data_IF_833389771233
#
_entry.id   IF_833389771233
#
_cell.length_a   1.000
_cell.length_b   1.000
_cell.length_c   1.000
_cell.angle_alpha   90.00
_cell.angle_beta   90.00
_cell.angle_gamma   90.00
#
_symmetry.space_group_name_H-M   'P 1'
#
loop_
_entity.id
_entity.type
_entity.pdbx_description
1 polymer ?
#
# COMPACT_ATOMS: atom_id res chain seq x y z
N UNK A 1 -8.57 7.85 -1.43
CA UNK A 1 -8.18 7.35 -3.04
C UNK A 1 -7.87 7.43 -4.15
N UNK A 2 -7.47 7.23 -4.78
CA UNK A 2 -6.38 7.66 -5.90
C UNK A 2 -7.55 8.46 -7.40
N UNK A 3 -7.64 7.65 -7.79
CA UNK A 3 -8.81 7.92 -9.27
C UNK A 3 -10.34 8.43 -8.71
N UNK A 4 -10.98 7.51 -8.45
CA UNK A 4 -12.42 7.60 -8.38
C UNK A 4 -13.02 8.74 -7.51
N UNK A 5 -12.63 9.77 -6.80
CA UNK A 5 -13.08 10.64 -6.28
C UNK A 5 -13.62 12.12 -7.30
N UNK A 6 -13.21 11.60 -8.48
CA UNK A 6 -13.94 12.45 -9.81
C UNK A 6 -15.05 11.94 -9.99
N UNK A 7 -14.94 10.73 -10.77
CA UNK A 7 -16.28 9.50 -11.03
C UNK A 7 -17.44 9.68 -10.12
N UNK A 8 -17.09 9.58 -8.20
CA UNK A 8 -18.00 9.61 -7.52
C UNK A 8 -18.89 10.85 -7.29
N UNK A 9 -17.90 11.98 -7.61
CA UNK A 9 -18.37 13.34 -7.59
C UNK A 9 -19.24 13.48 -8.58
N UNK A 10 -19.36 13.11 -9.56
CA UNK A 10 -20.18 13.20 -11.00
C UNK A 10 -21.04 12.11 -10.64
N UNK A 11 -21.60 10.87 -9.94
CA UNK A 11 -22.49 10.38 -9.95
C UNK A 11 -23.44 10.95 -8.91
N UNK A 12 -22.87 11.43 -7.88
CA UNK A 12 -23.19 11.76 -6.77
C UNK A 12 -24.02 13.32 -6.85
N UNK A 13 -23.59 14.01 -8.20
CA UNK A 13 -24.05 14.77 -8.59
C UNK A 13 -25.11 15.36 -9.75
N UNK A 14 -25.01 13.96 -10.97
CA UNK A 14 -26.10 13.54 -11.20
C UNK A 14 -27.50 12.80 -10.49
N UNK A 15 -27.22 11.91 -9.48
CA UNK A 15 -28.29 12.00 -8.22
C UNK A 15 -29.16 12.62 -7.97
N UNK A 16 -27.84 13.34 -6.87
CA UNK A 16 -28.71 14.67 -6.44
C UNK A 16 -29.31 15.95 -7.45
N UNK A 17 -28.60 16.25 -8.10
CA UNK A 17 -29.20 17.14 -8.80
C UNK A 17 -30.15 16.47 -10.10
N UNK A 18 -29.93 15.69 -10.40
CA UNK A 18 -30.73 14.85 -11.76
C UNK A 18 -31.75 15.49 -12.31
N UNK A 19 -32.62 16.72 -11.68
CA UNK A 19 -33.90 17.42 -11.84
C UNK A 19 -33.43 18.82 -12.70
N UNK A 20 -32.72 19.66 -11.94
CA UNK A 20 -31.82 20.72 -12.27
C UNK A 20 -31.10 20.65 -13.49
N UNK A 21 -30.50 19.51 -13.47
CA UNK A 21 -29.27 19.49 -14.69
C UNK A 21 -30.05 18.99 -15.93
N UNK A 22 -31.21 17.94 -15.89
CA UNK A 22 -32.05 17.93 -17.06
C UNK A 22 -32.75 18.99 -17.45
N UNK A 23 -32.35 20.33 -16.87
CA UNK A 23 -33.21 21.33 -17.76
C UNK A 23 -32.28 22.43 -18.23
N UNK A 24 -31.58 21.66 -18.05
CA UNK A 24 -30.07 23.00 -19.01
C UNK A 24 -29.87 22.08 -20.51
N UNK A 25 -29.50 22.99 -21.00
CA UNK A 25 -29.03 22.65 -22.45
C UNK A 25 -27.93 21.73 -22.41
N UNK A 26 -27.84 20.55 -23.36
CA UNK A 26 -27.00 19.54 -23.64
C UNK A 26 -25.44 20.19 -23.08
N UNK A 27 -24.56 21.52 -24.21
CA UNK A 27 -23.82 21.82 -23.30
C UNK A 27 -23.33 22.46 -22.05
N UNK A 28 -24.73 22.70 -21.55
CA UNK A 28 -24.59 23.17 -19.62
C UNK A 28 -24.40 21.65 -19.00
N UNK A 29 -25.16 20.63 -19.37
CA UNK A 29 -25.15 19.42 -18.69
C UNK A 29 -23.23 18.93 -18.78
N UNK A 30 -22.54 18.96 -19.98
CA UNK A 30 -21.49 18.46 -20.13
C UNK A 30 -20.78 19.59 -19.75
N UNK A 31 -20.92 20.47 -19.33
CA UNK A 31 -20.02 21.44 -18.95
C UNK A 31 -20.10 21.54 -16.77
N UNK A 32 -21.55 21.00 -16.45
CA UNK A 32 -21.84 20.34 -14.88
C UNK A 32 -20.83 18.88 -14.74
N UNK A 33 -20.99 18.22 -16.00
CA UNK A 33 -20.49 17.14 -15.65
C UNK A 33 -18.72 17.01 -15.67
N UNK A 34 -18.24 17.32 -16.12
CA UNK A 34 -16.66 18.47 -16.61
C UNK A 34 -16.24 18.90 -15.07
N UNK A 35 -17.11 20.11 -14.39
CA UNK A 35 -16.87 20.58 -13.15
C UNK A 35 -17.01 19.33 -12.32
N UNK A 36 -17.93 18.79 -11.99
CA UNK A 36 -18.13 17.64 -11.51
C UNK A 36 -17.05 16.58 -11.19
N UNK A 37 -16.44 16.15 -11.86
CA UNK A 37 -15.11 15.67 -11.99
C UNK A 37 -13.87 16.52 -11.53
N UNK A 38 -13.62 17.60 -12.02
CA UNK A 38 -12.74 18.47 -11.65
C UNK A 38 -12.81 18.79 -9.92
N UNK A 39 -14.22 19.36 -9.43
CA UNK A 39 -14.46 19.19 -8.27
C UNK A 39 -14.18 18.62 -7.24
N UNK A 40 -14.51 16.92 -7.88
CA UNK A 40 -14.28 15.63 -7.21
C UNK A 40 -12.75 15.72 -6.80
N UNK A 41 -11.53 15.76 -7.71
CA UNK A 41 -10.10 15.74 -7.60
C UNK A 41 -9.54 17.69 -7.12
N UNK A 42 -10.16 18.35 -6.78
CA UNK A 42 -9.48 19.57 -6.01
C UNK A 42 -8.71 19.46 -4.69
N UNK A 43 -9.46 18.77 -4.04
CA UNK A 43 -9.08 18.75 -2.88
C UNK A 43 -7.46 18.37 -2.85
N UNK A 44 -7.18 17.33 -3.25
CA UNK A 44 -5.94 16.95 -3.57
C UNK A 44 -5.00 17.51 -4.01
N UNK A 45 -5.21 18.47 -4.88
CA UNK A 45 -4.14 19.73 -5.81
C UNK A 45 -3.46 20.13 -4.93
N UNK A 46 -3.77 20.02 -3.18
CA UNK A 46 -2.71 20.31 -2.07
C UNK A 46 -1.44 19.58 -2.26
N UNK A 47 -1.25 18.51 -2.62
CA UNK A 47 -0.16 17.50 -3.25
C UNK A 47 1.07 18.58 -4.17
N UNK A 48 0.50 19.55 -4.63
CA UNK A 48 1.62 19.62 -5.93
C UNK A 48 2.32 20.74 -4.99
N UNK A 49 0.84 21.68 -4.25
CA UNK A 49 1.25 22.91 -3.35
C UNK A 49 2.42 22.36 -2.47
N UNK A 50 1.83 21.34 -1.99
CA UNK A 50 2.97 20.89 -0.83
C UNK A 50 4.49 20.21 -1.19
N UNK A 51 4.24 19.71 -2.26
CA UNK A 51 5.54 19.13 -3.58
C UNK A 51 6.12 20.85 -3.80
N UNK A 52 5.93 21.67 -4.07
CA UNK A 52 6.43 23.35 -4.44
C UNK A 52 6.90 23.92 -3.01
N UNK A 53 6.38 23.57 -2.07
CA UNK A 53 6.54 24.31 -0.61
C UNK A 53 7.88 23.39 0.18
N UNK A 54 8.26 22.18 -0.77
CA UNK A 54 8.93 20.84 0.06
C UNK A 54 8.44 20.45 1.07
N UNK A 55 7.31 20.14 1.48
CA UNK A 55 6.72 19.79 2.70
C UNK A 55 6.11 18.17 2.05
N UNK A 56 6.50 17.26 3.17
CA UNK A 56 5.93 16.12 2.78
C UNK A 56 4.97 15.55 2.53
N UNK A 57 4.41 14.71 1.01
CA UNK A 57 3.45 14.63 0.33
C UNK A 57 2.46 13.78 1.52
N UNK A 58 2.82 12.93 2.23
CA UNK A 58 1.97 11.89 3.10
C UNK A 58 0.97 12.71 4.00
N UNK A 59 1.69 14.00 4.62
CA UNK A 59 0.70 15.05 5.24
C UNK A 59 -0.61 15.62 4.97
N UNK A 60 -0.66 15.50 3.27
CA UNK A 60 -2.29 15.97 2.86
C UNK A 60 -3.79 15.65 3.58
N UNK A 61 -3.92 14.62 3.80
CA UNK A 61 -5.02 14.63 4.58
C UNK A 61 -4.78 15.64 5.96
N UNK A 62 -3.83 15.89 6.61
CA UNK A 62 -3.75 17.10 7.71
C UNK A 62 -3.78 18.19 6.90
N UNK A 63 -3.59 18.79 5.79
CA UNK A 63 -3.87 20.28 5.06
C UNK A 63 -5.57 20.77 5.26
N UNK A 64 -5.04 21.94 5.33
CA UNK A 64 -6.97 22.78 5.47
C UNK A 64 -8.13 22.14 4.51
N UNK A 65 -7.15 22.34 2.81
CA UNK A 65 -8.01 21.37 2.10
C UNK A 65 -8.73 19.98 2.47
N UNK A 66 -8.16 19.71 3.12
CA UNK A 66 -9.03 18.15 3.83
C UNK A 66 -10.16 18.51 5.02
N UNK A 67 -10.69 19.81 4.62
CA UNK A 67 -11.51 19.91 5.68
C UNK A 67 -12.71 20.46 5.06
N UNK A 68 -14.10 19.55 5.66
CA UNK A 68 -15.24 20.09 5.04
C UNK A 68 -15.69 21.45 5.28
N UNK A 69 -15.23 22.12 6.28
CA UNK A 69 -15.54 23.96 6.57
C UNK A 69 -14.99 24.72 5.75
N UNK A 70 -14.09 24.65 5.49
CA UNK A 70 -13.12 24.98 4.61
C UNK A 70 -14.02 25.02 3.20
N UNK A 71 -14.67 24.27 2.58
CA UNK A 71 -15.49 23.97 1.58
C UNK A 71 -16.49 24.96 1.44
N UNK A 72 -17.54 24.24 2.58
CA UNK A 72 -18.63 25.10 2.98
C UNK A 72 -18.31 26.43 3.37
N UNK A 73 -17.59 27.31 3.32
CA UNK A 73 -16.95 28.58 3.31
C UNK A 73 -17.12 29.45 1.96
N UNK A 74 -16.12 28.82 1.22
CA UNK A 74 -16.06 29.01 0.20
C UNK A 74 -17.66 28.78 -0.98
N UNK A 75 -18.30 27.67 -0.66
CA UNK A 75 -19.08 27.54 -1.06
C UNK A 75 -20.22 28.93 -0.75
N UNK A 76 -20.64 29.27 0.05
CA UNK A 76 -21.43 30.63 0.93
C UNK A 76 -20.42 32.00 0.00
N UNK A 77 -19.26 31.83 0.01
CA UNK A 77 -18.92 33.09 -1.10
C UNK A 77 -19.01 33.15 -1.97
N UNK A 78 -18.89 31.92 -2.95
CA UNK A 78 -19.51 31.51 -4.72
C UNK A 78 -21.20 31.88 -4.50
N UNK A 79 -22.01 31.32 -4.03
CA UNK A 79 -23.43 31.75 -3.51
C UNK A 79 -23.59 33.46 -3.97
N UNK A 80 -23.15 33.70 -2.63
CA UNK A 80 -22.97 35.29 -2.26
C UNK A 80 -22.48 36.23 -3.49
N UNK A 81 -21.36 35.63 -4.14
CA UNK A 81 -20.73 36.35 -5.57
C UNK A 81 -22.25 36.03 -6.98
N UNK A 82 -22.84 35.31 -6.66
CA UNK A 82 -23.30 34.64 -7.88
C UNK A 82 -24.97 35.97 -7.91
N UNK A 83 -25.28 36.46 -6.58
CA UNK A 83 -26.42 37.25 -6.44
C UNK A 83 -25.87 38.37 -6.89
N UNK A 84 -24.87 39.01 -7.03
CA UNK A 84 -23.85 40.61 -7.13
C UNK A 84 -23.19 40.37 -9.03
N UNK A 85 -22.68 38.85 -9.39
CA UNK A 85 -22.86 38.76 -10.78
C UNK A 85 -23.01 39.85 -11.91
N UNK A 86 -24.46 39.85 -11.50
CA UNK A 86 -25.22 41.09 -12.71
C UNK A 86 -24.84 42.56 -12.90
N UNK A 87 -24.33 42.89 -11.95
CA UNK A 87 -23.20 44.17 -11.77
C UNK A 87 -22.32 44.60 -12.18
N UNK A 88 -21.16 42.91 -12.26
CA UNK A 88 -20.12 42.66 -12.68
C UNK A 88 -19.35 42.63 -13.92
N UNK A 89 -20.46 41.38 -14.58
CA UNK A 89 -20.22 40.68 -15.99
C UNK A 89 -20.72 41.24 -16.81
N UNK A 90 -20.48 41.27 -18.23
CA UNK A 90 -20.86 41.68 -19.46
C UNK A 90 -22.52 41.18 -19.61
N UNK A 91 -23.08 41.71 -20.31
CA UNK A 91 -24.06 40.58 -21.08
C UNK A 91 -24.00 39.47 -21.81
N UNK A 92 -23.05 39.41 -22.18
CA UNK A 92 -22.80 38.36 -23.20
C UNK A 92 -22.45 37.29 -22.09
N UNK A 93 -21.36 37.56 -20.90
CA UNK A 93 -21.15 36.78 -19.82
C UNK A 93 -22.39 36.34 -18.80
N UNK A 94 -23.18 37.30 -18.78
CA UNK A 94 -24.37 37.47 -17.86
C UNK A 94 -25.28 36.36 -18.63
N UNK A 95 -25.48 36.16 -19.82
CA UNK A 95 -26.33 35.20 -20.39
C UNK A 95 -25.90 33.91 -20.68
N UNK A 96 -24.20 33.72 -20.80
CA UNK A 96 -23.35 32.33 -20.95
C UNK A 96 -23.63 31.52 -19.73
N UNK A 97 -23.60 32.21 -18.53
CA UNK A 97 -23.78 32.35 -17.17
C UNK A 97 -24.74 32.39 -16.49
N UNK A 98 -26.22 32.01 -17.10
CA UNK A 98 -27.42 32.31 -16.22
C UNK A 98 -27.22 31.99 -14.82
N UNK A 99 -28.46 32.61 -13.88
CA UNK A 99 -28.37 32.65 -12.49
C UNK A 99 -28.69 30.93 -12.35
N UNK A 100 -29.56 29.80 -12.64
CA UNK A 100 -29.81 28.42 -12.90
C UNK A 100 -28.23 27.51 -13.08
N UNK A 101 -27.65 28.05 -14.50
CA UNK A 101 -26.42 27.25 -14.31
C UNK A 101 -25.32 27.64 -13.39
N UNK A 102 -25.00 29.06 -13.00
CA UNK A 102 -24.28 29.15 -11.64
C UNK A 102 -24.85 29.15 -10.45
N UNK A 103 -25.97 28.49 -10.35
CA UNK A 103 -26.08 28.25 -8.91
C UNK A 103 -26.35 26.57 -8.93
N UNK A 104 -26.04 26.02 -10.16
CA UNK A 104 -26.01 24.62 -10.18
C UNK A 104 -24.65 24.20 -10.33
N UNK A 105 -23.49 24.89 -10.91
CA UNK A 105 -21.89 24.58 -10.66
C UNK A 105 -21.51 25.36 -9.49
N UNK A 106 -22.15 26.11 -8.26
CA UNK A 106 -21.78 25.98 -6.75
C UNK A 106 -22.33 25.60 -6.21
N UNK A 107 -23.36 23.93 -6.39
CA UNK A 107 -23.68 22.94 -6.13
C UNK A 107 -22.85 22.13 -6.13
N UNK A 108 -22.31 22.00 -7.38
CA UNK A 108 -21.72 20.78 -8.11
C UNK A 108 -20.03 21.03 -7.76
N UNK A 109 -19.53 22.40 -7.07
CA UNK A 109 -18.92 22.70 -6.38
C UNK A 109 -18.95 22.07 -4.97
N UNK A 110 -20.03 21.89 -4.23
CA UNK A 110 -19.79 21.88 -2.62
C UNK A 110 -20.27 20.20 -3.03
N UNK A 111 -20.79 19.68 -3.89
CA UNK A 111 -21.02 18.25 -3.43
C UNK A 111 -19.80 17.30 -4.25
N UNK A 112 -19.50 17.80 -4.95
CA UNK A 112 -18.31 17.42 -5.51
C UNK A 112 -16.56 17.36 -4.16
N UNK A 113 -16.76 18.61 -3.81
CA UNK A 113 -15.80 18.73 -2.83
C UNK A 113 -16.04 17.70 -1.45
N UNK A 114 -17.32 17.55 -0.82
CA UNK A 114 -18.05 17.01 0.25
C UNK A 114 -17.69 15.35 -0.03
N UNK A 115 -18.43 15.53 -1.13
CA UNK A 115 -18.40 13.49 -1.73
C UNK A 115 -17.03 13.10 -1.74
N UNK A 116 -16.03 14.03 -2.53
CA UNK A 116 -14.22 13.60 -2.07
C UNK A 116 -13.74 13.66 -0.70
N UNK A 117 -14.02 14.36 0.11
CA UNK A 117 -13.73 14.32 1.92
C UNK A 117 -14.37 13.01 2.49
N UNK A 118 -15.89 13.00 2.05
CA UNK A 118 -16.50 11.86 2.59
C UNK A 118 -16.20 10.09 1.46
N UNK A 119 -15.56 10.49 0.82
CA UNK A 119 -14.53 9.23 0.46
C UNK A 119 -13.79 9.01 1.19
N UNK A 120 -12.44 9.89 1.65
CA UNK A 120 -11.31 9.71 2.24
C UNK A 120 -11.78 9.45 3.98
N UNK A 121 -13.42 10.05 4.26
CA UNK A 121 -13.53 9.65 5.80
C UNK A 121 -13.95 8.57 6.04
N UNK A 122 -14.83 7.76 4.64
CA UNK A 122 -14.15 6.06 4.91
C UNK A 122 -13.32 5.37 4.89
N UNK A 123 -12.17 5.98 3.78
CA UNK A 123 -11.20 4.88 3.57
C UNK A 123 -9.91 5.15 4.23
N UNK A 124 -10.20 6.69 4.62
CA UNK A 124 -8.82 7.51 5.06
C UNK A 124 -9.70 7.95 6.58
N UNK A 125 -8.59 9.23 6.86
CA UNK A 125 -8.50 9.59 7.99
C UNK A 125 -8.53 11.49 7.86
N UNK A 126 -9.69 11.88 8.28
CA UNK A 126 -9.33 13.45 7.69
C UNK A 126 -9.74 13.93 8.60
N UNK A 127 -9.79 15.53 9.18
CA UNK A 127 -10.19 16.89 9.82
C UNK A 127 -11.31 16.80 9.79
N UNK A 128 -12.15 16.46 10.25
CA UNK A 128 -13.94 16.55 10.03
C UNK A 128 -14.42 17.84 10.93
N UNK A 129 -13.70 18.12 11.80
CA UNK A 129 -13.93 18.93 13.07
C UNK A 129 -13.20 20.78 13.00
N UNK A 130 -12.13 20.20 11.95
CA UNK A 130 -11.25 21.43 11.78
C UNK A 130 -11.83 23.17 11.55
N UNK A 131 -12.22 24.27 12.09
CA UNK A 131 -10.85 24.70 13.30
C UNK A 131 -10.94 24.23 14.74
N UNK A 132 -11.88 23.70 15.05
CA UNK A 132 -12.36 23.43 16.90
C UNK A 132 -11.80 22.17 17.07
N UNK A 133 -11.20 21.25 16.23
CA UNK A 133 -10.21 19.93 16.75
C UNK A 133 -9.66 19.43 15.66
N UNK A 134 -8.13 19.49 16.27
CA UNK A 134 -7.36 18.82 14.67
C UNK A 134 -7.27 16.86 14.39
N UNK A 135 -8.43 16.65 15.80
CA UNK A 135 -8.51 14.96 15.50
C UNK A 135 -8.74 14.69 14.56
N UNK A 136 -8.02 13.88 13.86
CA UNK A 136 -8.58 13.00 12.30
C UNK A 136 -9.55 11.98 12.32
N UNK A 137 -10.50 11.79 11.66
CA UNK A 137 -11.77 10.87 11.97
C UNK A 137 -11.60 9.78 10.79
N UNK A 138 -11.98 8.66 10.98
CA UNK A 138 -12.01 7.49 10.01
C UNK A 138 -13.12 6.53 10.19
N UNK A 139 -13.87 5.99 8.97
CA UNK A 139 -14.99 4.98 8.90
C UNK A 139 -13.87 3.44 9.35
N UNK A 140 -13.38 3.04 7.59
CA UNK A 140 -13.20 1.89 7.90
C UNK A 140 -11.48 1.34 7.63
N UNK A 141 -10.79 2.66 7.74
CA UNK A 141 -9.53 2.68 7.28
C UNK A 141 -8.67 1.35 8.00
N UNK A 142 -8.96 1.41 9.19
CA UNK A 142 -7.98 -0.07 10.26
C UNK A 142 -8.83 -1.08 9.85
N UNK A 143 -10.17 -1.57 8.97
CA UNK A 143 -10.91 -2.70 9.36
C UNK A 143 -10.40 -3.37 8.28
N UNK A 144 -9.77 -2.64 6.75
CA UNK A 144 -9.04 -3.38 5.81
C UNK A 144 -7.90 -2.88 5.24
N UNK A 145 -7.13 -2.86 6.50
CA UNK A 145 -5.09 -2.84 6.29
C UNK A 145 -4.95 -2.93 4.97
N UNK A 146 -4.13 -2.43 4.02
CA UNK A 146 -3.46 -2.76 2.96
C UNK A 146 -2.11 -4.21 3.28
N UNK A 147 -2.06 -5.19 2.50
CA UNK A 147 -1.20 -5.76 2.84
C UNK A 147 0.70 -5.42 2.40
N UNK A 148 1.37 -5.56 3.27
CA UNK A 148 2.60 -5.05 2.69
C UNK A 148 3.23 -4.79 1.63
N UNK A 149 2.64 -6.16 1.39
CA UNK A 149 3.60 -7.06 0.10
C UNK A 149 2.31 -7.14 -1.18
N UNK A 150 1.09 -6.90 -0.96
CA UNK A 150 0.29 -6.80 -1.74
C UNK A 150 -0.19 -5.57 -2.82
N UNK A 151 0.27 -5.66 -3.83
CA UNK A 151 -0.40 -4.54 -4.80
C UNK A 151 -1.56 -3.60 -4.43
N UNK A 152 -1.19 -1.98 -4.59
CA UNK A 152 -2.54 -1.77 -4.58
C UNK A 152 -3.64 -1.86 -5.48
N UNK A 153 -3.82 -3.15 -6.61
CA UNK A 153 -5.02 -3.36 -7.64
C UNK A 153 -6.14 -4.48 -6.40
N UNK A 154 -4.77 -5.23 -5.67
CA UNK A 154 -5.57 -6.31 -4.77
C UNK A 154 -6.16 -6.17 -3.38
N UNK A 155 -6.33 -4.61 -3.14
CA UNK A 155 -6.70 -4.12 -1.96
C UNK A 155 -8.05 -3.76 -2.21
N UNK A 156 -8.85 -4.01 -0.51
CA UNK A 156 -10.63 -3.42 -0.81
C UNK A 156 -10.46 -2.52 -1.66
N UNK A 157 -9.87 -1.47 -1.00
CA UNK A 157 -9.67 -0.01 -1.51
C UNK A 157 -9.84 0.53 -3.01
N UNK A 158 -9.14 -0.30 -3.47
CA UNK A 158 -8.96 -0.09 -5.35
C UNK A 158 -9.85 -0.59 -5.74
N UNK A 159 -10.36 -2.52 -5.12
CA UNK A 159 -12.06 -2.69 -5.61
C UNK A 159 -13.13 -2.10 -5.74
N UNK A 160 -13.23 -0.84 -4.79
CA UNK A 160 -14.18 0.05 -4.65
C UNK A 160 -14.10 1.44 -5.68
N UNK A 161 -12.73 1.77 -5.72
CA UNK A 161 -12.30 2.28 -7.04
C UNK A 161 -12.67 2.32 -8.17
N UNK A 162 -12.72 0.52 -8.29
CA UNK A 162 -12.93 0.07 -9.81
C UNK A 162 -14.55 -0.19 -9.93
N UNK A 163 -15.21 -0.44 -8.81
CA UNK A 163 -16.41 -0.47 -9.10
C UNK A 163 -17.43 0.96 -9.32
N UNK A 164 -16.80 2.45 -8.49
CA UNK A 164 -17.30 3.67 -8.61
C UNK A 164 -17.33 3.70 -10.18
N UNK A 165 -15.24 3.34 -10.71
CA UNK A 165 -15.51 3.73 -11.81
C UNK A 165 -16.66 3.15 -13.07
N UNK A 166 -16.40 2.01 -12.88
CA UNK A 166 -17.69 1.02 -13.38
C UNK A 166 -18.39 1.94 -13.66
N UNK A 167 -19.53 2.10 -12.46
CA UNK A 167 -20.61 3.01 -12.53
C UNK A 167 -20.35 4.06 -13.61
N UNK A 168 -19.35 4.99 -13.40
CA UNK A 168 -19.26 6.14 -13.77
C UNK A 168 -18.85 6.25 -15.27
N UNK A 169 -18.66 5.00 -15.77
CA UNK A 169 -18.29 5.09 -17.24
C UNK A 169 -20.01 4.69 -17.75
N UNK A 170 -20.46 3.40 -17.18
CA UNK A 170 -21.86 3.11 -17.65
C UNK A 170 -22.22 4.52 -17.62
N UNK A 171 -22.70 5.28 -16.42
CA UNK A 171 -23.57 6.73 -16.53
C UNK A 171 -23.68 7.36 -17.67
N UNK A 172 -21.94 7.97 -17.70
CA UNK A 172 -21.32 8.70 -18.77
C UNK A 172 -22.11 8.00 -20.19
N UNK A 173 -21.91 6.97 -20.70
CA UNK A 173 -22.41 6.23 -21.44
C UNK A 173 -24.39 6.05 -22.03
N UNK A 174 -25.07 5.90 -20.94
CA UNK A 174 -25.65 6.16 -20.95
C UNK A 174 -26.48 7.37 -21.39
N UNK A 175 -25.96 8.45 -21.48
CA UNK A 175 -26.28 10.25 -21.17
C UNK A 175 -25.67 10.60 -22.24
N UNK A 176 -24.48 10.64 -22.91
CA UNK A 176 -23.21 11.50 -23.70
C UNK A 176 -23.35 10.57 -24.99
N UNK A 177 -23.18 9.06 -24.72
CA UNK A 177 -22.58 8.45 -25.99
C UNK A 177 -23.75 7.52 -27.02
N UNK A 178 -24.13 7.50 -28.34
CA UNK A 178 -25.15 6.71 -29.10
C UNK A 178 -24.97 4.76 -28.40
N UNK A 179 -26.19 5.16 -28.28
CA UNK A 179 -26.94 3.23 -27.86
C UNK A 179 -26.21 2.49 -28.88
N UNK A 180 -25.07 1.54 -28.01
CA UNK A 180 -25.04 0.26 -29.09
C UNK A 180 -25.19 -0.76 -27.92
N UNK A 181 -26.01 -1.80 -28.50
CA UNK A 181 -26.37 -3.09 -27.11
C UNK A 181 -24.83 -3.93 -26.85
N UNK A 182 -23.74 -4.17 -27.81
CA UNK A 182 -22.82 -4.60 -27.13
C UNK A 182 -22.15 -3.83 -26.05
N UNK A 183 -21.56 -2.68 -26.45
CA UNK A 183 -21.09 -1.39 -25.37
C UNK A 183 -22.08 -1.51 -24.09
N UNK A 184 -23.28 -1.82 -24.10
CA UNK A 184 -24.19 -1.59 -22.77
C UNK A 184 -24.45 -3.10 -21.96
N UNK A 185 -23.89 -3.62 -22.93
CA UNK A 185 -23.75 -5.66 -22.26
C UNK A 185 -22.25 -4.92 -21.94
N UNK A 186 -21.32 -5.19 -22.03
CA UNK A 186 -20.33 -5.21 -21.57
C UNK A 186 -19.60 -3.92 -20.52
N UNK A 187 -20.83 -3.07 -20.43
CA UNK A 187 -20.87 -2.25 -19.53
C UNK A 187 -21.52 -2.27 -18.02
N UNK A 188 -22.68 -3.32 -18.67
CA UNK A 188 -23.36 -3.59 -17.33
C UNK A 188 -22.32 -5.56 -16.65
N UNK A 189 -21.34 -6.16 -17.12
CA UNK A 189 -20.56 -7.06 -17.14
C UNK A 189 -19.59 -6.50 -15.95
N UNK A 190 -18.89 -5.25 -16.94
CA UNK A 190 -17.68 -4.37 -15.98
C UNK A 190 -18.03 -4.26 -14.68
N UNK A 191 -19.51 -3.44 -14.33
CA UNK A 191 -19.93 -3.42 -12.69
C UNK A 191 -20.44 -4.61 -12.62
N UNK A 192 -20.89 -5.73 -13.03
CA UNK A 192 -20.70 -6.50 -12.12
C UNK A 192 -19.52 -7.58 -11.95
N UNK A 193 -18.79 -7.65 -13.08
CA UNK A 193 -17.15 -7.74 -11.96
C UNK A 193 -17.19 -7.03 -10.85
N UNK A 194 -16.84 -5.45 -11.00
CA UNK A 194 -16.56 -4.44 -10.33
C UNK A 194 -16.98 -4.81 -8.77
N UNK A 195 -18.11 -5.38 -9.22
CA UNK A 195 -19.37 -5.67 -7.63
C UNK A 195 -18.56 -7.16 -6.76
N UNK A 196 -18.54 -7.79 -7.72
CA UNK A 196 -17.72 -9.04 -7.71
C UNK A 196 -16.77 -8.85 -6.96
N UNK A 197 -15.97 -7.99 -6.96
CA UNK A 197 -14.34 -8.16 -6.84
C UNK A 197 -14.22 -7.67 -5.45
N UNK A 198 -15.22 -7.13 -5.18
CA UNK A 198 -14.90 -6.28 -3.66
C UNK A 198 -15.41 -7.29 -2.67
N UNK A 199 -15.97 -8.69 -2.49
CA UNK A 199 -16.58 -9.65 -1.44
C UNK A 199 -15.04 -10.22 -1.66
N UNK A 200 -14.29 -10.37 -3.01
CA UNK A 200 -13.39 -11.61 -2.81
C UNK A 200 -12.04 -10.33 -2.80
N UNK A 201 -12.18 -9.38 -2.48
CA UNK A 201 -10.15 -8.67 -2.36
C UNK A 201 -10.86 -8.55 -0.23
N UNK A 202 -11.94 -8.53 0.27
CA UNK A 202 -12.65 -8.83 1.50
C UNK A 202 -11.91 -10.18 2.14
N UNK A 203 -12.43 -11.12 1.19
CA UNK A 203 -11.91 -12.37 1.57
C UNK A 203 -10.10 -12.82 1.66
N UNK A 204 -9.43 -12.38 0.90
CA UNK A 204 -8.51 -12.34 0.62
C UNK A 204 -7.97 -11.58 1.32
N UNK A 205 -8.06 -10.17 2.05
CA UNK A 205 -7.59 -9.63 3.00
C UNK A 205 -8.33 -10.29 4.30
N UNK A 206 -8.90 -10.86 4.18
CA UNK A 206 -9.49 -11.87 6.15
C UNK A 206 -8.02 -12.79 5.92
N UNK A 207 -7.61 -13.32 4.58
CA UNK A 207 -6.93 -15.03 4.86
C UNK A 207 -5.70 -14.36 4.81
N UNK A 208 -5.09 -12.93 4.88
CA UNK A 208 -3.56 -12.26 4.38
C UNK A 208 -3.27 -12.15 6.06
N UNK A 209 -1.74 -11.83 5.89
CA UNK A 209 -1.38 -10.73 7.24
C UNK A 209 -1.06 -9.55 6.77
N UNK A 210 -1.97 -8.79 7.50
CA UNK A 210 -2.34 -7.26 6.64
C UNK A 210 -1.81 -6.25 7.83
N UNK A 211 -0.48 -5.88 7.92
CA UNK A 211 -0.03 -4.72 8.51
C UNK A 211 1.01 -3.83 8.11
N UNK A 212 0.15 -2.63 7.20
CA UNK A 212 1.40 -1.75 6.35
C UNK A 212 1.25 -0.61 7.30
N UNK A 213 0.80 -0.19 8.55
CA UNK A 213 0.79 1.19 9.71
C UNK A 213 1.98 1.07 10.49
N UNK A 214 3.13 1.33 10.43
CA UNK A 214 3.59 1.94 11.13
C UNK A 214 2.80 2.27 12.58
N UNK A 215 2.73 1.64 13.74
CA UNK A 215 2.35 2.01 14.84
C UNK A 215 3.15 2.19 15.86
N UNK A 216 2.39 2.96 16.83
CA UNK A 216 3.70 3.19 18.25
C UNK A 216 2.89 2.12 19.21
N UNK A 217 3.44 2.59 20.13
CA UNK A 217 2.81 1.74 21.73
C UNK A 217 1.55 1.56 21.72
N UNK A 218 0.83 2.88 21.67
CA UNK A 218 -0.27 3.07 21.96
C UNK A 218 -1.04 2.91 20.71
N UNK A 219 -0.98 2.03 19.76
CA UNK A 219 -1.61 1.97 18.63
C UNK A 219 -1.96 2.77 17.43
N UNK A 220 -1.31 4.58 17.87
CA UNK A 220 -1.31 5.63 16.66
C UNK A 220 -0.54 5.15 15.75
N UNK A 221 -0.87 5.76 14.52
CA UNK A 221 0.04 5.52 13.50
C UNK A 221 0.51 7.00 12.82
N UNK A 222 1.92 6.69 13.49
CA UNK A 222 2.48 7.82 12.76
C UNK A 222 4.13 7.47 11.28
N UNK A 223 3.90 8.46 10.69
CA UNK A 223 4.15 7.98 9.40
C UNK A 223 5.83 8.50 9.24
N UNK A 224 6.07 9.37 10.00
CA UNK A 224 7.40 10.01 10.30
C UNK A 224 7.93 10.48 11.82
N UNK A 225 8.71 9.50 12.79
CA UNK A 225 8.45 9.44 14.24
C UNK A 225 9.62 10.96 14.42
N UNK A 226 10.63 11.22 13.79
CA UNK A 226 12.20 11.95 14.04
C UNK A 226 11.69 13.05 13.14
N UNK A 227 10.68 13.61 12.38
CA UNK A 227 10.33 14.17 11.58
C UNK A 227 11.36 15.38 10.95
N UNK A 228 12.26 14.20 9.92
CA UNK A 228 13.13 14.42 8.99
C UNK A 228 12.54 14.49 7.73
N UNK A 229 11.13 14.33 7.61
CA UNK A 229 10.36 14.24 6.39
C UNK A 229 10.32 13.26 5.45
N UNK A 230 10.89 12.30 5.66
CA UNK A 230 10.97 10.71 5.17
C UNK A 230 10.23 10.59 5.54
N UNK A 231 9.28 9.17 4.91
CA UNK A 231 8.04 7.95 6.05
C UNK A 231 9.04 6.86 6.89
N UNK A 232 9.23 7.00 7.44
CA UNK A 232 9.50 5.45 8.33
C UNK A 232 9.52 4.74 7.20
N UNK A 233 8.74 3.86 6.90
CA UNK A 233 8.50 2.83 5.94
C UNK A 233 9.72 2.70 4.69
N UNK A 234 10.27 3.92 4.33
CA UNK A 234 11.08 4.54 3.72
C UNK A 234 12.58 4.92 3.86
N UNK A 235 12.95 4.50 5.46
CA UNK A 235 13.80 5.50 5.88
C UNK A 235 14.48 4.36 6.15
N UNK A 236 16.21 4.26 5.86
CA UNK A 236 16.87 3.02 6.35
C UNK A 236 17.40 3.64 7.79
N UNK A 237 17.06 4.85 8.27
CA UNK A 237 17.93 5.14 9.63
C UNK A 237 16.67 5.53 10.41
N UNK A 238 15.52 4.89 10.83
CA UNK A 238 14.50 5.38 11.36
C UNK A 238 14.31 5.54 13.18
N UNK A 239 14.47 6.94 13.22
CA UNK A 239 14.81 7.59 14.59
C UNK A 239 16.29 8.60 14.41
N UNK A 240 16.70 8.44 13.32
CA UNK A 240 18.24 9.47 12.74
C UNK A 240 19.22 9.00 13.99
N UNK A 241 19.73 7.81 14.43
CA UNK A 241 20.91 7.37 15.65
C UNK A 241 22.09 6.99 14.36
N UNK A 242 21.91 6.83 13.57
CA UNK A 242 23.20 6.62 12.52
C UNK A 242 23.36 5.21 12.69
N UNK A 243 23.23 4.67 13.33
CA UNK A 243 22.64 3.11 13.15
C UNK A 243 21.42 2.71 12.22
N UNK A 244 21.72 1.82 11.15
CA UNK A 244 20.75 1.50 10.70
C UNK A 244 19.67 0.57 11.17
N UNK A 245 18.00 0.35 10.38
CA UNK A 245 17.16 -0.06 11.08
C UNK A 245 18.13 -2.35 11.20
N UNK A 246 18.54 -2.55 10.67
CA UNK A 246 18.75 -3.81 10.70
C UNK A 246 19.66 -3.83 11.94
N UNK A 247 20.61 -2.71 12.06
CA UNK A 247 21.34 -2.80 13.59
C UNK A 247 20.61 -2.60 14.84
N UNK A 248 19.96 -1.76 14.74
CA UNK A 248 18.87 -1.70 15.80
C UNK A 248 17.77 -2.42 16.82
N UNK A 249 17.49 -3.73 15.94
CA UNK A 249 16.59 -4.72 16.58
C UNK A 249 17.17 -5.66 17.32
N UNK A 250 15.74 -5.50 18.44
CA UNK A 250 16.46 -6.38 19.28
C UNK A 250 15.44 -7.62 19.46
N UNK A 251 15.98 -8.72 19.60
CA UNK A 251 16.54 -9.98 19.12
C UNK A 251 15.23 -10.73 19.97
N UNK A 252 14.80 -9.89 20.96
CA UNK A 252 13.44 -10.73 21.82
C UNK A 252 11.93 -9.77 21.29
N UNK A 253 12.11 -8.52 20.80
CA UNK A 253 11.50 -8.28 20.39
C UNK A 253 10.59 -9.21 18.78
N UNK A 254 12.19 -8.99 18.22
CA UNK A 254 12.13 -9.65 16.95
C UNK A 254 11.44 -10.91 16.93
N UNK A 255 11.95 -12.14 18.33
CA UNK A 255 11.25 -13.19 18.52
C UNK A 255 9.77 -12.95 18.31
N UNK A 256 9.46 -12.43 19.34
CA UNK A 256 8.09 -12.30 19.80
C UNK A 256 6.96 -12.08 17.96
N UNK A 257 7.44 -10.93 17.24
CA UNK A 257 7.04 -10.39 16.27
C UNK A 257 7.23 -11.80 15.64
N UNK A 258 8.20 -12.35 15.42
CA UNK A 258 8.16 -13.97 14.41
C UNK A 258 7.16 -14.41 14.77
N UNK A 259 6.97 -14.95 16.09
CA UNK A 259 5.98 -15.52 16.95
C UNK A 259 4.66 -15.70 16.37
N UNK A 260 4.25 -14.44 16.33
CA UNK A 260 2.50 -13.64 16.32
C UNK A 260 2.82 -13.63 14.92
N UNK A 261 3.59 -14.10 13.92
CA UNK A 261 3.46 -14.01 12.03
C UNK A 261 3.30 -15.16 12.02
N UNK A 262 3.91 -16.27 12.39
CA UNK A 262 3.77 -17.35 12.00
C UNK A 262 2.54 -18.33 12.47
N UNK A 263 2.43 -17.98 13.81
CA UNK A 263 0.86 -18.51 14.38
C UNK A 263 -0.57 -17.97 14.02
N UNK A 264 -0.44 -16.97 13.24
CA UNK A 264 -1.27 -16.08 12.49
C UNK A 264 -2.26 -16.92 11.81
N UNK A 265 -1.88 -18.20 10.92
CA UNK A 265 -2.33 -19.23 10.42
C UNK A 265 -2.93 -18.30 8.76
N UNK A 266 -2.70 -16.79 8.34
CA UNK A 266 -2.22 -16.32 7.04
C UNK A 266 -2.10 -17.23 6.23
N UNK A 267 -2.03 -16.61 4.74
CA UNK A 267 -1.83 -17.55 3.71
C UNK A 267 -0.21 -17.38 3.11
N UNK A 268 0.83 -18.25 3.43
CA UNK A 268 2.00 -18.34 2.54
C UNK A 268 1.28 -17.66 0.98
N UNK A 269 2.81 -17.85 0.55
CA UNK A 269 3.01 -17.71 -1.14
C UNK A 269 3.21 -19.39 -1.55
N UNK A 270 2.77 -20.62 -1.11
CA UNK A 270 3.44 -21.77 -1.14
C UNK A 270 1.59 -22.51 -1.36
N UNK A 271 1.92 -23.16 -2.41
CA UNK A 271 0.94 -23.92 -2.67
C UNK A 271 0.96 -25.34 -3.71
N UNK A 272 0.76 -26.26 -3.81
CA UNK A 272 0.68 -27.64 -4.57
C UNK A 272 0.16 -27.43 -5.99
N UNK A 273 -0.72 -26.37 -6.04
CA UNK A 273 -0.86 -25.88 -7.16
C UNK A 273 -0.10 -24.44 -8.06
N UNK A 274 0.57 -24.57 -8.85
CA UNK A 274 1.26 -23.26 -9.09
C UNK A 274 0.55 -22.06 -9.69
N UNK A 275 -0.57 -21.99 -9.96
CA UNK A 275 -1.38 -21.02 -10.61
C UNK A 275 -1.94 -20.53 -8.77
N UNK A 276 -2.56 -21.20 -7.94
CA UNK A 276 -2.67 -21.04 -6.61
C UNK A 276 -1.70 -20.24 -5.82
N UNK A 277 -0.27 -20.70 -5.68
CA UNK A 277 0.70 -20.15 -5.47
C UNK A 277 0.74 -18.72 -6.05
N UNK A 278 1.03 -18.50 -6.97
CA UNK A 278 1.03 -17.03 -7.62
C UNK A 278 0.51 -15.94 -7.55
N UNK A 279 -1.02 -16.51 -7.41
CA UNK A 279 -2.23 -15.66 -6.85
C UNK A 279 -2.05 -15.17 -5.28
N UNK A 280 -1.53 -16.26 -5.18
CA UNK A 280 -1.43 -15.88 -3.19
C UNK A 280 -0.49 -14.90 -3.14
N UNK A 281 0.52 -15.17 -3.63
CA UNK A 281 2.07 -14.49 -3.66
C UNK A 281 1.47 -12.98 -3.59
N UNK A 282 0.78 -12.34 -5.59
CA UNK A 282 0.18 -11.57 -6.11
C UNK A 282 -0.60 -10.85 -4.74
N UNK A 283 -1.32 -11.55 -3.91
CA UNK A 283 -2.72 -11.31 -2.67
C UNK A 283 -1.69 -10.59 -1.91
N UNK A 284 -0.59 -10.92 -1.47
CA UNK A 284 0.53 -10.77 -0.42
C UNK A 284 0.36 -11.50 1.01
N UNK A 285 0.67 -13.01 0.05
CA UNK A 285 0.88 -14.33 0.96
C UNK A 285 2.48 -14.25 1.22
N UNK A 286 2.40 -14.67 2.49
CA UNK A 286 3.82 -14.92 3.08
C UNK A 286 5.23 -15.48 1.93
N UNK A 287 6.01 -15.53 1.78
CA UNK A 287 7.53 -16.03 1.98
C UNK A 287 7.91 -16.07 3.23
N UNK A 288 9.28 -17.01 3.25
CA UNK A 288 9.69 -17.11 4.46
C UNK A 288 11.22 -15.58 4.62
N UNK A 289 11.24 -14.86 3.14
CA UNK A 289 11.83 -13.67 3.53
C UNK A 289 10.64 -12.37 4.09
N UNK A 290 9.68 -12.31 3.03
CA UNK A 290 8.16 -11.70 4.10
C UNK A 290 7.93 -12.06 5.32
N UNK A 291 8.21 -13.26 6.11
CA UNK A 291 8.24 -12.97 7.84
C UNK A 291 9.44 -12.22 8.22
N UNK A 292 10.66 -12.32 7.70
CA UNK A 292 11.58 -11.22 8.38
C UNK A 292 11.26 -9.98 8.25
N UNK A 293 10.82 -9.37 6.77
CA UNK A 293 10.62 -8.35 6.51
C UNK A 293 9.56 -7.73 7.26
N UNK A 294 8.50 -8.36 7.68
CA UNK A 294 6.90 -8.05 8.44
C UNK A 294 7.61 -7.76 9.55
N UNK A 295 8.12 -8.81 10.22
CA UNK A 295 8.67 -9.18 11.91
C UNK A 295 9.58 -7.86 12.09
N UNK A 296 10.33 -7.07 10.82
CA UNK A 296 11.35 -5.51 11.51
C UNK A 296 10.20 -4.47 10.97
N UNK A 297 9.21 -4.73 10.53
CA UNK A 297 8.07 -3.42 10.29
C UNK A 297 7.45 -3.37 11.41
N UNK A 298 6.87 -4.30 11.57
CA UNK A 298 6.12 -4.67 13.44
C UNK A 298 6.98 -3.45 14.33
N UNK A 299 8.40 -3.50 14.43
CA UNK A 299 8.74 -3.12 15.44
C UNK A 299 9.46 -1.40 14.87
N UNK A 300 8.82 -1.08 13.64
CA UNK A 300 9.09 0.37 12.84
C UNK A 300 10.78 0.18 12.54
N UNK A 301 11.45 -0.72 11.92
CA UNK A 301 12.64 -1.02 11.58
C UNK A 301 12.61 -1.97 9.94
N UNK A 302 11.93 -0.67 9.52
CA UNK A 302 11.49 -1.44 7.70
C UNK A 302 13.28 -1.67 7.54
N UNK A 303 13.38 -3.03 6.81
CA UNK A 303 14.99 -3.13 5.86
C UNK A 303 14.89 -3.19 4.68
N UNK A 304 14.16 -3.10 4.17
CA UNK A 304 14.13 -2.96 2.34
C UNK A 304 14.56 -1.83 2.20
N UNK A 305 14.55 -0.52 3.29
CA UNK A 305 15.44 0.94 2.35
C UNK A 305 16.79 1.06 2.93
N UNK A 306 17.09 -0.16 3.63
CA UNK A 306 19.26 -0.55 4.15
C UNK A 306 18.97 -1.02 3.27
N UNK A 307 18.39 -2.03 2.38
CA UNK A 307 18.97 -3.36 1.69
C UNK A 307 19.51 -2.52 0.37
N UNK A 308 18.13 -1.70 -0.14
CA UNK A 308 18.40 -0.77 -1.50
C UNK A 308 19.75 0.01 -1.41
N UNK A 309 19.47 0.88 -0.20
CA UNK A 309 20.77 1.78 0.09
C UNK A 309 21.83 0.83 -0.18
N UNK A 310 22.08 0.12 0.68
CA UNK A 310 23.72 -0.96 0.28
C UNK A 310 23.26 -1.34 -1.03
N UNK A 311 22.55 -2.13 -1.61
CA UNK A 311 22.54 -2.50 -3.34
C UNK A 311 23.29 -0.76 -4.14
N UNK A 312 22.57 -0.03 -3.71
CA UNK A 312 23.12 0.88 -4.66
C UNK A 312 24.17 1.69 -4.59
N UNK A 313 24.97 1.36 -3.15
CA UNK A 313 26.03 2.00 -3.17
C UNK A 313 26.95 0.55 -3.34
N UNK A 314 26.95 -0.13 -3.29
CA UNK A 314 27.66 -1.89 -3.44
C UNK A 314 28.01 -1.59 -5.42
N UNK A 315 26.70 -2.27 -5.93
CA UNK A 315 26.38 -2.49 -7.55
C UNK A 315 25.97 -1.12 -8.19
N UNK A 316 25.25 -0.04 -7.79
CA UNK A 316 24.55 1.12 -8.30
C UNK A 316 23.19 1.04 -8.24
N UNK A 317 23.08 2.14 -8.51
CA UNK A 317 21.35 1.88 -9.13
C UNK A 317 20.79 0.77 -10.15
N UNK A 318 19.58 -0.02 -9.36
CA UNK A 318 18.90 -0.63 -10.89
C UNK A 318 17.58 -0.08 -10.98
N UNK A 319 16.63 -0.11 -10.07
CA UNK A 319 15.63 0.29 -10.14
C UNK A 319 14.94 1.03 -9.12
N UNK A 320 13.55 1.50 -9.24
CA UNK A 320 12.74 2.37 -8.62
C UNK A 320 11.80 1.37 -8.13
N UNK A 321 11.48 0.15 -8.35
CA UNK A 321 10.54 -0.65 -8.29
C UNK A 321 11.75 -1.93 -6.99
N UNK A 322 10.92 -1.75 -5.44
CA UNK A 322 11.38 -2.74 -4.93
C UNK A 322 11.38 -3.93 -5.45
N UNK A 323 10.48 -4.96 -6.10
CA UNK A 323 10.41 -6.00 -6.72
C UNK A 323 11.64 -6.58 -7.24
N UNK A 324 12.10 -6.05 -7.88
CA UNK A 324 13.67 -5.88 -9.00
C UNK A 324 14.81 -6.49 -7.97
N UNK A 325 14.43 -6.37 -6.61
CA UNK A 325 15.56 -6.30 -5.92
C UNK A 325 15.72 -7.79 -5.34
N UNK A 326 16.62 -8.97 -5.68
CA UNK A 326 16.83 -9.95 -4.70
C UNK A 326 16.94 -9.87 -3.39
N UNK A 327 16.21 -9.51 -2.29
CA UNK A 327 16.33 -9.44 -1.33
C UNK A 327 16.93 -10.61 -0.38
N UNK A 328 16.72 -12.00 -0.45
CA UNK A 328 17.30 -12.63 0.68
C UNK A 328 18.75 -12.73 0.22
N UNK A 329 19.06 -12.89 -0.95
CA UNK A 329 20.32 -12.64 -1.36
C UNK A 329 21.36 -11.21 -0.68
N UNK A 330 20.65 -10.11 -0.67
CA UNK A 330 20.89 -9.00 -0.33
C UNK A 330 21.11 -8.81 1.17
N UNK A 331 20.41 -9.28 2.37
CA UNK A 331 20.10 -9.66 2.66
C UNK A 331 21.37 -10.30 3.88
N UNK A 332 21.49 -11.58 2.91
CA UNK A 332 22.63 -12.53 3.37
C UNK A 332 23.77 -11.80 3.19
N UNK A 333 24.34 -11.22 1.91
CA UNK A 333 25.37 -9.99 1.81
C UNK A 333 25.52 -9.02 2.95
N UNK A 334 24.81 -8.69 2.88
CA UNK A 334 24.96 -7.16 4.04
C UNK A 334 24.97 -8.38 5.73
N UNK A 335 24.63 -8.88 5.81
CA UNK A 335 24.95 -9.56 7.14
C UNK A 335 26.19 -9.69 7.32
N UNK A 336 26.78 -10.80 6.20
CA UNK A 336 28.13 -11.49 6.03
C UNK A 336 29.26 -10.01 5.60
N UNK A 337 28.96 -8.93 5.05
CA UNK A 337 29.73 -7.96 4.87
C UNK A 337 30.42 -7.20 6.80
N UNK A 338 28.94 -7.18 7.53
CA UNK A 338 29.04 -6.64 8.19
C UNK A 338 29.75 -7.60 9.36
N UNK A 339 30.00 -8.76 9.22
CA UNK A 339 30.57 -9.93 10.01
C UNK A 339 29.61 -10.31 11.19
N UNK A 340 28.10 -10.04 10.49
CA UNK A 340 26.84 -10.20 11.51
C UNK A 340 26.43 -11.97 11.16
N UNK A 341 27.24 -12.79 10.42
CA UNK A 341 26.76 -14.12 10.18
C UNK A 341 28.00 -14.97 11.08
N UNK A 342 27.36 -16.05 11.34
CA UNK A 342 28.34 -17.14 11.83
C UNK A 342 27.64 -17.99 11.25
N UNK A 343 28.67 -19.45 10.67
CA UNK A 343 28.44 -20.45 10.48
C UNK A 343 28.08 -21.48 11.30
N UNK A 344 26.70 -22.28 11.70
CA UNK A 344 26.67 -23.58 12.99
C UNK A 344 26.33 -24.04 12.35
N UNK A 345 27.81 -25.79 13.19
CA UNK A 345 27.29 -26.89 13.09
C UNK A 345 26.47 -27.45 13.68
N UNK A 346 25.37 -27.98 12.99
CA UNK A 346 24.37 -28.34 14.41
C UNK A 346 23.96 -30.06 14.64
N UNK A 347 24.74 -29.81 15.54
CA UNK A 347 24.04 -31.33 16.02
C UNK A 347 22.95 -31.53 16.88
N UNK A 348 22.62 -32.68 17.40
CA UNK A 348 21.14 -33.48 18.03
C UNK A 348 20.83 -32.31 19.28
N UNK A 349 21.79 -32.09 19.84
CA UNK A 349 21.65 -31.12 21.08
C UNK A 349 22.10 -29.49 20.70
N UNK A 350 22.44 -29.04 19.29
CA UNK A 350 22.53 -27.90 19.17
C UNK A 350 21.30 -26.81 19.83
N UNK A 351 21.50 -26.03 20.67
CA UNK A 351 19.88 -24.90 21.32
C UNK A 351 20.40 -23.54 20.48
N UNK A 352 19.69 -22.86 19.25
CA UNK A 352 20.01 -22.03 19.02
C UNK A 352 19.26 -20.98 19.58
N UNK A 353 19.74 -19.87 19.54
CA UNK A 353 19.11 -18.98 20.29
C UNK A 353 18.08 -17.84 19.29
N UNK A 354 16.97 -18.15 20.21
CA UNK A 354 15.83 -17.29 19.58
C UNK A 354 15.84 -16.10 19.10
N UNK A 355 14.94 -15.95 18.24
CA UNK A 355 15.28 -14.00 17.56
C UNK A 355 15.88 -13.73 17.09
N UNK A 356 17.15 -14.84 15.88
CA UNK A 356 17.90 -14.22 15.03
C UNK A 356 17.40 -14.70 13.54
N UNK A 357 17.84 -14.60 12.76
CA UNK A 357 17.76 -14.53 11.14
C UNK A 357 18.86 -15.63 10.91
N UNK A 358 18.25 -16.66 9.98
CA UNK A 358 19.06 -18.08 9.75
C UNK A 358 18.99 -18.29 8.05
N UNK A 359 19.44 -18.66 7.40
CA UNK A 359 19.55 -18.55 6.34
C UNK A 359 20.38 -20.21 5.89
N UNK A 360 19.76 -20.65 5.04
CA UNK A 360 20.24 -22.08 4.72
C UNK A 360 20.55 -21.85 3.36
N UNK A 361 22.20 -22.04 3.16
CA UNK A 361 22.92 -21.86 1.91
C UNK A 361 23.32 -23.33 1.43
N UNK A 362 23.00 -23.72 -0.15
CA UNK A 362 23.26 -24.58 -0.58
C UNK A 362 24.73 -25.23 -0.54
N UNK A 363 25.39 -26.31 0.01
CA UNK A 363 26.61 -26.49 -0.05
C UNK A 363 27.00 -27.15 -1.33
N UNK A 364 28.03 -26.31 -1.98
CA UNK A 364 28.42 -26.14 -3.13
C UNK A 364 29.97 -27.45 -3.08
N UNK A 365 29.43 -29.10 -2.94
CA UNK A 365 30.54 -29.44 -3.02
C UNK A 365 30.99 -29.04 -4.10
N UNK A 366 32.95 -29.25 -3.58
CA UNK A 366 34.05 -28.84 -4.54
C UNK A 366 34.27 -30.05 -4.99
N UNK A 367 33.50 -30.37 -6.17
CA UNK A 367 34.04 -30.77 -7.22
C UNK A 367 34.53 -30.10 -8.35
N UNK A 368 35.69 -28.65 -7.54
CA UNK A 368 36.30 -28.47 -8.57
C UNK A 368 37.44 -29.55 -8.89
N UNK A 369 37.22 -29.83 -10.09
CA UNK A 369 38.17 -30.29 -10.90
C UNK A 369 39.21 -29.48 -10.91
N UNK A 370 40.72 -29.86 -10.21
CA UNK A 370 41.57 -28.83 -10.67
C UNK A 370 42.46 -28.30 -12.00
N UNK A 371 41.80 -27.80 -12.49
CA UNK A 371 41.77 -27.64 -14.13
C UNK A 371 41.55 -26.51 -14.78
N UNK A 372 40.62 -25.29 -14.51
CA UNK A 372 40.80 -23.84 -14.67
C UNK A 372 40.62 -22.73 -14.03
N UNK A 373 41.42 -21.81 -13.97
CA UNK A 373 42.22 -20.61 -13.83
C UNK A 373 40.64 -19.74 -14.66
N UNK A 374 40.00 -19.89 -13.52
CA UNK A 374 38.99 -18.70 -13.54
C UNK A 374 39.06 -17.76 -12.49
N UNK A 375 39.09 -16.26 -12.63
CA UNK A 375 38.73 -15.31 -11.60
C UNK A 375 38.07 -15.51 -10.74
N UNK A 376 38.52 -15.44 -9.38
CA UNK A 376 37.33 -15.20 -8.46
C UNK A 376 36.36 -14.08 -8.43
N UNK A 377 35.26 -14.41 -9.36
CA UNK A 377 34.42 -13.86 -9.60
C UNK A 377 33.01 -14.25 -9.03
N UNK A 378 32.70 -14.23 -8.08
CA UNK A 378 31.20 -14.36 -7.38
C UNK A 378 30.87 -15.89 -7.49
N UNK A 379 31.44 -16.38 -6.23
CA UNK A 379 30.65 -17.95 -6.14
C UNK A 379 29.26 -17.11 -5.89
N UNK A 380 28.21 -18.01 -6.70
CA UNK A 380 26.98 -18.24 -6.52
C UNK A 380 26.52 -18.49 -5.62
N UNK A 381 26.00 -17.85 -4.32
CA UNK A 381 25.91 -18.41 -2.99
C UNK A 381 24.46 -18.59 -3.35
N UNK A 382 23.61 -19.40 -3.58
CA UNK A 382 22.48 -20.10 -3.69
C UNK A 382 21.31 -20.48 -2.35
N UNK A 383 20.64 -19.32 -1.93
CA UNK A 383 20.49 -19.23 -0.86
C UNK A 383 19.00 -20.25 -0.59
N UNK A 384 19.28 -21.12 -0.45
CA UNK A 384 17.77 -22.23 0.17
C UNK A 384 16.68 -21.81 0.42
N UNK A 385 16.85 -21.47 1.96
CA UNK A 385 15.33 -20.52 2.41
C UNK A 385 16.44 -19.95 3.95
N UNK A 386 15.52 -19.45 4.46
CA UNK A 386 15.64 -18.27 5.21
C UNK A 386 14.58 -18.20 6.21
N UNK A 387 15.07 -17.58 7.49
CA UNK A 387 13.48 -17.39 8.43
C UNK A 387 14.15 -16.57 9.88
N UNK A 388 13.20 -17.12 10.62
CA UNK A 388 13.79 -16.49 12.48
C UNK A 388 13.65 -17.16 13.10
N UNK A 389 14.37 -17.67 13.75
CA UNK A 389 14.71 -18.52 14.95
C UNK A 389 13.87 -18.50 15.80
N UNK A 390 13.20 -19.21 16.41
CA UNK A 390 12.03 -19.19 18.02
C UNK A 390 12.72 -20.38 19.11
N UNK A 391 11.40 -20.34 19.68
CA UNK A 391 11.78 -21.04 21.42
C UNK A 391 12.25 -22.01 20.83
N UNK A 392 12.29 -23.68 21.41
CA UNK A 392 12.66 -24.84 21.30
C UNK A 392 12.59 -24.95 19.87
N UNK A 393 14.00 -25.11 19.32
CA UNK A 393 14.49 -25.17 18.09
C UNK A 393 13.10 -25.06 16.87
N UNK A 394 12.11 -24.27 17.32
CA UNK A 394 11.61 -23.81 15.73
C UNK A 394 11.72 -22.65 15.29
N UNK A 395 11.39 -22.72 13.87
CA UNK A 395 11.52 -22.07 12.85
C UNK A 395 10.55 -21.24 12.24
N UNK A 396 10.51 -19.65 12.39
CA UNK A 396 9.48 -18.92 11.66
C UNK A 396 9.95 -19.02 10.31
N UNK A 397 9.63 -20.02 9.45
CA UNK A 397 10.41 -20.05 8.00
C UNK A 397 8.84 -20.74 6.97
N UNK A 398 8.59 -20.37 5.55
CA UNK A 398 7.61 -20.98 4.90
C UNK A 398 8.73 -21.94 4.48
N UNK A 399 8.31 -23.59 4.30
CA UNK A 399 8.39 -24.56 3.20
C UNK A 399 7.38 -25.10 2.27
N UNK A 400 7.88 -25.58 1.02
CA UNK A 400 7.43 -26.46 0.50
C UNK A 400 5.89 -27.02 0.30
N UNK A 401 4.76 -26.63 -0.26
CA UNK A 401 3.39 -26.61 0.12
C UNK A 401 2.80 -26.14 1.45
N UNK A 402 3.41 -25.57 1.53
CA UNK A 402 2.58 -24.98 3.09
C UNK A 402 1.69 -23.94 2.64
N UNK A 403 0.31 -23.92 3.42
CA UNK A 403 -0.68 -23.78 2.26
C UNK A 403 -0.82 -22.25 3.24
N UNK A 404 -0.58 -22.28 4.53
CA UNK A 404 -0.69 -21.76 5.59
C UNK A 404 0.58 -21.37 6.71
N UNK A 405 0.63 -19.89 7.05
CA UNK A 405 1.57 -19.80 8.17
C UNK A 405 1.78 -21.11 9.26
N UNK A 406 2.82 -21.63 9.49
CA UNK A 406 2.95 -22.59 10.78
C UNK A 406 4.51 -22.58 11.11
N UNK A 407 4.25 -22.94 12.75
CA UNK A 407 5.96 -23.58 12.75
C UNK A 407 6.34 -24.49 12.54
N UNK A 408 7.91 -24.81 12.23
CA UNK A 408 8.61 -25.95 11.73
C UNK A 408 9.45 -26.13 12.50
N UNK A 409 10.04 -27.39 12.86
CA UNK A 409 10.57 -27.66 13.70
C UNK A 409 12.24 -27.74 12.82
N UNK A 410 13.49 -27.35 13.32
CA UNK A 410 14.78 -27.75 12.93
C UNK A 410 15.21 -28.89 11.99
N UNK A 411 14.45 -30.46 12.87
CA UNK A 411 14.13 -31.38 11.95
C UNK A 411 13.69 -31.70 10.98
N UNK A 412 12.20 -30.98 10.69
CA UNK A 412 11.26 -31.32 9.57
C UNK A 412 12.42 -30.60 8.12
N UNK A 413 12.64 -29.03 8.50
CA UNK A 413 13.56 -28.35 7.84
C UNK A 413 14.92 -29.57 7.04
N UNK A 414 15.23 -29.77 7.75
CA UNK A 414 16.49 -30.50 7.55
C UNK A 414 16.14 -32.12 6.43
N UNK A 415 14.78 -32.33 7.14
CA UNK A 415 14.07 -33.40 6.26
C UNK A 415 13.71 -32.92 4.77
N UNK A 416 13.47 -31.76 4.53
CA UNK A 416 13.10 -31.17 3.09
C UNK A 416 14.10 -30.71 2.23
N UNK A 417 15.15 -30.43 2.77
CA UNK A 417 16.62 -29.77 2.35
C UNK A 417 17.84 -30.73 3.00
N UNK A 418 17.25 -32.00 2.92
CA UNK A 418 18.13 -33.34 3.00
C UNK A 418 19.56 -33.03 3.55
N UNK A 419 20.10 -32.00 4.50
CA UNK A 419 21.66 -32.10 4.83
C UNK A 419 22.27 -31.50 3.50
N UNK A 420 22.14 -30.77 2.79
CA UNK A 420 22.55 -30.50 1.74
C UNK A 420 22.85 -29.06 1.91
N UNK A 421 22.91 -28.53 2.93
CA UNK A 421 22.77 -26.87 3.46
C UNK A 421 24.12 -26.77 3.92
N UNK A 422 24.81 -25.78 4.04
CA UNK A 422 25.11 -24.66 5.55
C UNK A 422 24.50 -23.67 6.20
N UNK A 423 24.29 -23.77 7.26
CA UNK A 423 23.75 -22.86 8.42
C UNK A 423 24.00 -21.71 8.80
N UNK A 424 23.48 -21.36 8.48
CA UNK A 424 23.96 -19.65 8.86
C UNK A 424 23.27 -18.52 9.85
N UNK A 425 23.84 -18.33 10.95
CA UNK A 425 22.60 -17.58 11.86
C UNK A 425 23.30 -15.57 12.24
N UNK A 426 22.27 -14.88 12.07
CA UNK A 426 22.93 -13.76 12.40
C UNK A 426 23.63 -14.14 14.31
N UNK A 427 24.88 -13.06 14.49
CA UNK A 427 25.00 -13.08 15.52
C UNK A 427 24.35 -12.73 16.81
#
# INVERSE_FOLDING_TARGET
MYIAHGPISYLVNEAIQSKKIKHLKMSEQILVALCALLFGILPDFDIFLLSMLSVPRFIHHGVITHTPIFYIGIWVILKGLICIKGKFLNKKTNKALDNNLSHILANTFLIGTLFHLFADFIVDSIMLAYPVSKDKFYLIKYIFEPNLFASFPFSVMDSIEIFFIALFVYALYKKFIKKSRLVNISLKILVLVGMLYIPLTIWASSNTYNRSYLREEKNEVVQDIDYDGISDGQDPDVGNTKEDNLEKVDSEQLFTEAEGIITSGKWTNQDNNALIAETKDSLGGFSSYRIISQAHYNLRLPIEPVLRDYHIKKYGFESYFYSDYEYPTLLFEYLEEKGMLEEIQVDEDTRITPGKIFFLVERISNNIDEGSNREKSQQELNILNLGITLEENYLATVLEGDKHLTKHTYGEVNQVYKEEFMLYIQK
#
